data_IF_660725059498
#
_entry.id   IF_660725059498
#
_cell.length_a   1.000
_cell.length_b   1.000
_cell.length_c   1.000
_cell.angle_alpha   90.00
_cell.angle_beta   90.00
_cell.angle_gamma   90.00
#
_symmetry.space_group_name_H-M   'P 1'
#
loop_
_entity.id
_entity.type
_entity.pdbx_description
1 polymer ?
#
# COMPACT_ATOMS: atom_id res chain seq x y z
N UNK A 1 -21.59 3.22 -7.77
CA UNK A 1 -20.52 3.75 -8.39
C UNK A 1 -19.68 3.07 -8.68
N UNK A 2 -19.35 1.88 -9.93
CA UNK A 2 -19.13 0.67 -10.32
C UNK A 2 -17.52 0.97 -9.95
N UNK A 3 -16.94 0.04 -8.84
CA UNK A 3 -15.71 0.52 -8.98
C UNK A 3 -15.06 -0.44 -9.85
N UNK A 4 -14.52 -0.25 -10.99
CA UNK A 4 -13.83 -1.22 -11.68
C UNK A 4 -12.99 -1.74 -11.33
N UNK A 5 -12.51 -2.90 -10.84
CA UNK A 5 -11.86 -3.73 -9.80
C UNK A 5 -9.98 -3.43 -10.45
N UNK A 6 -9.01 -3.40 -9.35
CA UNK A 6 -7.85 -2.46 -9.84
C UNK A 6 -7.16 -3.99 -10.87
N UNK A 7 -7.53 -4.95 -10.71
CA UNK A 7 -7.56 -5.86 -12.02
C UNK A 7 -7.63 -5.97 -13.47
N UNK A 8 -9.01 -5.16 -13.53
CA UNK A 8 -9.75 -4.82 -15.08
C UNK A 8 -9.05 -3.68 -15.26
N UNK A 9 -8.34 -2.84 -14.69
CA UNK A 9 -7.63 -1.28 -15.23
C UNK A 9 -6.67 -1.88 -16.35
N UNK A 10 -6.12 -0.51 -17.06
CA UNK A 10 -4.77 -0.79 -17.82
C UNK A 10 -3.91 -0.97 -17.33
N UNK A 11 -2.89 -1.79 -17.34
CA UNK A 11 -1.75 -2.43 -16.81
C UNK A 11 -1.01 -1.27 -16.19
N UNK A 12 -0.68 0.30 -16.66
CA UNK A 12 0.06 1.33 -16.23
C UNK A 12 -0.30 1.64 -15.06
N UNK A 13 -1.98 1.79 -14.90
CA UNK A 13 -3.34 2.24 -13.75
C UNK A 13 -2.79 1.32 -13.18
N UNK A 14 -2.88 -0.09 -12.81
CA UNK A 14 -2.66 -0.84 -11.99
C UNK A 14 -1.16 -0.45 -11.40
N UNK A 15 -0.26 -0.44 -12.24
CA UNK A 15 1.46 -0.27 -11.61
C UNK A 15 1.40 1.04 -10.96
N UNK A 16 0.74 1.89 -11.15
CA UNK A 16 0.27 3.38 -10.96
C UNK A 16 0.03 3.01 -9.05
N UNK A 17 -1.22 2.52 -9.14
CA UNK A 17 -2.21 2.27 -7.73
C UNK A 17 -1.19 1.78 -6.77
N UNK A 18 -0.70 0.72 -7.76
CA UNK A 18 0.05 -0.44 -6.51
C UNK A 18 1.74 0.17 -5.89
N UNK A 19 2.27 1.26 -7.12
CA UNK A 19 3.30 2.19 -6.18
C UNK A 19 2.99 2.86 -5.35
N UNK A 20 1.89 3.63 -5.35
CA UNK A 20 1.27 4.94 -4.65
C UNK A 20 0.69 4.03 -3.03
N UNK A 21 0.73 2.52 -3.06
CA UNK A 21 0.03 1.52 -1.76
C UNK A 21 1.17 2.00 -1.50
N UNK A 22 2.38 1.09 -2.09
CA UNK A 22 3.64 0.93 -1.11
C UNK A 22 4.28 2.26 -0.48
N UNK A 23 4.14 3.27 -1.36
CA UNK A 23 4.92 4.45 -0.50
C UNK A 23 3.80 5.14 0.34
N UNK A 24 2.42 4.83 0.97
CA UNK A 24 1.65 5.29 1.87
C UNK A 24 2.55 4.14 3.22
N UNK A 25 2.60 2.71 2.52
CA UNK A 25 3.07 1.47 3.54
C UNK A 25 4.29 2.01 4.39
N UNK A 26 5.31 2.25 3.23
CA UNK A 26 6.29 2.57 3.57
C UNK A 26 6.38 3.93 4.43
N UNK A 27 5.60 5.13 4.17
CA UNK A 27 5.27 6.63 5.07
C UNK A 27 4.48 5.85 6.74
N UNK A 28 4.02 5.09 6.35
CA UNK A 28 3.31 4.30 7.88
C UNK A 28 4.27 3.79 8.66
N UNK A 29 4.82 3.21 8.08
CA UNK A 29 6.29 2.19 9.03
C UNK A 29 6.66 3.22 9.13
N UNK A 30 7.46 4.60 8.57
CA UNK A 30 8.69 5.11 8.85
C UNK A 30 7.91 6.09 10.18
N UNK A 31 7.00 6.14 10.29
CA UNK A 31 6.21 6.84 11.54
C UNK A 31 5.67 5.76 12.53
N UNK A 32 6.67 4.48 12.43
CA UNK A 32 6.45 3.60 13.17
C UNK A 32 4.96 2.70 13.35
N UNK A 33 4.09 3.13 12.65
CA UNK A 33 2.89 2.40 12.08
C UNK A 33 2.82 1.29 11.81
N UNK A 34 2.30 0.13 12.26
CA UNK A 34 2.13 -1.54 12.13
C UNK A 34 0.37 -1.43 11.88
N UNK A 35 0.01 -1.54 10.61
CA UNK A 35 -1.25 -2.33 10.63
C UNK A 35 -0.98 -3.61 10.82
N UNK A 36 -1.89 -3.74 11.62
CA UNK A 36 -2.00 -5.36 12.04
C UNK A 36 -3.14 -6.19 11.39
N UNK A 37 -3.68 -5.80 11.06
CA UNK A 37 -5.31 -6.33 10.61
C UNK A 37 -5.73 -5.75 8.78
N UNK A 38 -4.39 -6.05 8.20
CA UNK A 38 -5.09 -5.88 6.65
C UNK A 38 -5.90 -6.56 6.10
N UNK A 39 -6.77 -5.35 5.50
CA UNK A 39 -8.00 -5.65 4.82
C UNK A 39 -8.17 -4.69 3.77
N UNK A 40 -8.61 -5.10 2.41
CA UNK A 40 -8.84 -4.89 1.23
C UNK A 40 -10.03 -3.40 1.08
N UNK A 41 -10.77 -3.56 2.03
CA UNK A 41 -12.04 -2.20 2.43
C UNK A 41 -11.45 -1.00 3.06
N UNK A 42 -9.83 -1.43 3.51
CA UNK A 42 -9.24 -0.51 4.55
C UNK A 42 -8.40 0.53 3.22
N UNK A 43 -8.44 0.19 2.26
CA UNK A 43 -7.68 0.81 1.43
C UNK A 43 -9.50 1.44 0.62
N UNK A 44 -9.06 2.84 0.63
CA UNK A 44 -9.85 3.91 -0.01
C UNK A 44 -9.22 4.16 -1.63
N UNK A 45 -9.67 3.95 -2.73
CA UNK A 45 -9.36 4.54 -3.94
C UNK A 45 -10.16 5.88 -4.49
N UNK A 46 -10.01 6.90 -3.79
CA UNK A 46 -10.79 7.94 -4.55
C UNK A 46 -10.67 8.56 -5.98
N UNK A 47 -11.57 8.89 -6.73
CA UNK A 47 -11.06 9.36 -8.45
C UNK A 47 -10.10 10.83 -7.95
N UNK A 48 -8.98 10.98 -9.00
CA UNK A 48 -8.45 12.20 -8.60
C UNK A 48 -9.42 13.23 -9.05
N UNK A 49 -9.52 14.09 -8.60
CA UNK A 49 -10.03 15.06 -8.29
C UNK A 49 -9.94 16.20 -9.39
N UNK A 50 -8.90 16.45 -9.75
CA UNK A 50 -8.17 17.34 -11.46
C UNK A 50 -8.86 16.51 -12.24
N UNK A 51 -8.87 15.61 -12.63
CA UNK A 51 -8.60 14.53 -13.78
C UNK A 51 -8.82 13.10 -13.14
N UNK A 52 -10.51 12.35 -13.22
CA UNK A 52 -10.89 11.17 -13.16
C UNK A 52 -10.25 10.14 -14.42
N UNK A 53 -9.47 10.54 -15.35
CA UNK A 53 -9.00 8.93 -16.13
C UNK A 53 -7.53 8.84 -15.84
N UNK A 54 -6.77 9.67 -14.56
CA UNK A 54 -5.38 9.43 -13.86
C UNK A 54 -5.89 8.42 -12.80
N UNK A 55 -4.77 7.77 -12.26
CA UNK A 55 -4.74 6.69 -11.24
C UNK A 55 -5.57 7.54 -10.04
N UNK A 56 -6.16 6.52 -9.28
CA UNK A 56 -6.83 7.31 -7.96
C UNK A 56 -5.76 7.96 -7.34
N UNK A 57 -6.38 8.26 -6.00
CA UNK A 57 -5.55 8.03 -4.90
C UNK A 57 -5.82 7.05 -3.95
N UNK A 58 -4.69 7.18 -2.77
CA UNK A 58 -5.21 6.44 -1.96
C UNK A 58 -4.93 6.87 -0.60
N UNK A 59 -6.14 6.02 -0.20
CA UNK A 59 -5.91 6.28 1.20
C UNK A 59 -6.15 5.36 2.62
N UNK A 60 -5.62 4.91 3.24
CA UNK A 60 -5.26 4.16 4.36
C UNK A 60 -6.47 4.90 5.52
N UNK A 61 -7.31 3.52 5.99
CA UNK A 61 -8.61 3.72 6.46
C UNK A 61 -7.97 2.59 7.86
N UNK A 62 -8.85 2.92 8.93
CA UNK A 62 -9.04 1.86 9.74
C UNK A 62 -7.89 1.66 10.65
N UNK A 63 -7.13 2.58 11.50
CA UNK A 63 -5.88 2.05 12.19
C UNK A 63 -6.62 2.25 13.82
N UNK A 64 -7.59 1.45 14.14
CA UNK A 64 -8.11 1.01 15.16
C UNK A 64 -7.21 -0.16 15.89
N UNK A 65 -7.24 -1.01 15.04
CA UNK A 65 -6.15 -1.87 15.74
C UNK A 65 -4.14 -1.93 15.42
N UNK A 66 -3.74 -0.42 14.93
CA UNK A 66 -2.66 -0.56 13.89
C UNK A 66 -1.93 -0.05 15.57
N UNK A 67 -0.70 -0.94 15.73
CA UNK A 67 0.47 -0.49 16.78
C UNK A 67 1.04 0.78 16.55
N UNK A 68 1.82 1.85 17.29
CA UNK A 68 2.54 2.68 16.86
C UNK A 68 3.59 2.29 18.37
N UNK A 69 5.13 2.40 17.50
CA UNK A 69 5.90 2.28 18.39
C UNK A 69 6.68 4.15 18.50
N UNK A 70 6.39 4.40 19.95
CA UNK A 70 6.71 5.96 19.99
C UNK A 70 8.16 5.88 20.62
N UNK A 71 9.24 5.05 19.97
CA UNK A 71 10.71 5.09 19.46
C UNK A 71 11.60 4.90 20.72
N UNK A 72 11.22 4.64 22.10
CA UNK A 72 11.83 4.27 23.49
C UNK A 72 12.15 2.97 22.98
N UNK A 73 12.00 1.87 21.93
CA UNK A 73 12.51 0.91 21.16
C UNK A 73 13.18 1.02 19.79
N UNK A 74 13.63 1.40 19.54
CA UNK A 74 14.43 1.73 18.04
C UNK A 74 13.13 1.24 17.35
N UNK A 75 12.83 2.68 16.43
CA UNK A 75 11.77 2.96 15.52
C UNK A 75 11.07 1.49 14.95
N UNK A 76 10.54 0.85 14.87
CA UNK A 76 9.86 0.21 14.62
C UNK A 76 10.34 -0.87 13.43
N UNK A 77 11.45 -1.63 13.25
CA UNK A 77 12.58 -2.04 12.35
C UNK A 77 11.14 -2.17 11.30
N UNK A 78 11.42 -1.94 10.20
CA UNK A 78 11.18 -1.89 8.38
C UNK A 78 11.32 -3.65 8.17
N UNK A 79 10.35 -4.61 8.86
CA UNK A 79 9.85 -5.91 8.58
C UNK A 79 10.04 -5.72 7.23
N UNK A 80 11.21 -6.27 6.59
CA UNK A 80 11.56 -6.00 5.26
C UNK A 80 10.50 -6.82 3.59
N UNK A 81 9.88 -7.33 4.40
CA UNK A 81 8.43 -7.98 3.85
C UNK A 81 7.30 -7.37 4.59
N UNK A 82 6.34 -6.58 3.48
CA UNK A 82 4.84 -6.29 3.30
C UNK A 82 4.13 -7.62 3.08
N UNK A 83 4.52 -8.94 3.74
CA UNK A 83 3.65 -10.03 3.47
C UNK A 83 2.31 -9.91 3.73
N UNK A 84 1.80 -9.34 4.72
CA UNK A 84 0.48 -9.15 4.98
C UNK A 84 -0.39 -8.83 3.30
N UNK A 85 0.46 -6.85 3.13
CA UNK A 85 -0.31 -6.54 2.30
C UNK A 85 -0.17 -7.30 0.48
N UNK A 86 1.46 -7.73 0.71
CA UNK A 86 1.37 -8.81 -0.29
C UNK A 86 0.33 -9.40 -0.86
N UNK A 87 -0.06 -10.40 0.33
CA UNK A 87 -0.77 -11.35 0.33
C UNK A 87 -2.27 -10.86 -0.24
N UNK A 88 -2.98 -9.87 0.73
CA UNK A 88 -4.27 -9.11 0.09
C UNK A 88 -4.13 -8.83 -1.21
N UNK A 89 -3.22 -8.08 -1.51
CA UNK A 89 -3.17 -7.82 -3.32
C UNK A 89 -3.31 -8.89 -4.35
N UNK A 90 -2.31 -10.21 -4.01
CA UNK A 90 -2.44 -11.63 -4.51
C UNK A 90 -3.64 -11.88 -4.67
N UNK A 91 -4.00 -12.02 -3.12
CA UNK A 91 -5.65 -12.63 -3.06
C UNK A 91 -6.72 -11.48 -3.64
N UNK A 92 -7.00 -10.48 -4.10
CA UNK A 92 -7.20 -9.44 -4.90
C UNK A 92 -7.56 -9.72 -6.80
N UNK A 93 -6.59 -10.39 -6.98
CA UNK A 93 -5.68 -10.95 -8.00
C UNK A 93 -5.06 -9.71 -9.19
N UNK A 94 -3.88 -9.51 -8.20
CA UNK A 94 -2.77 -8.27 -9.17
C UNK A 94 -2.03 -9.23 -9.35
N UNK A 95 -1.65 -9.01 -10.56
CA UNK A 95 -0.54 -9.65 -11.19
C UNK A 95 0.66 -10.05 -10.40
N UNK A 96 1.80 -11.16 -10.38
CA UNK A 96 2.61 -11.34 -9.72
C UNK A 96 3.75 -10.42 -10.51
N UNK A 97 3.90 -10.11 -11.41
CA UNK A 97 4.83 -9.00 -12.07
C UNK A 97 4.65 -7.82 -12.21
N UNK A 98 3.13 -7.44 -11.94
CA UNK A 98 3.27 -6.10 -11.51
C UNK A 98 3.57 -5.66 -10.10
N UNK A 99 3.50 -6.44 -9.29
CA UNK A 99 3.70 -6.75 -7.73
C UNK A 99 5.12 -6.81 -7.82
N UNK A 100 5.90 -7.29 -8.63
CA UNK A 100 7.77 -7.89 -8.45
C UNK A 100 7.97 -6.11 -9.25
N UNK A 101 7.89 -5.56 -10.28
CA UNK A 101 8.26 -4.60 -10.82
C UNK A 101 8.02 -3.16 -10.16
N UNK A 102 6.93 -3.06 -8.78
CA UNK A 102 6.75 -1.97 -8.34
C UNK A 102 7.61 -1.62 -6.69
N UNK A 103 8.26 -3.36 -6.81
CA UNK A 103 9.14 -3.33 -5.59
C UNK A 103 10.28 -2.68 -5.50
N UNK A 104 10.82 -1.83 -5.18
CA UNK A 104 11.59 -0.81 -4.75
C UNK A 104 12.15 -2.02 -3.83
N UNK A 105 13.95 -2.16 -3.94
CA UNK A 105 15.10 -2.83 -2.70
C UNK A 105 14.14 -1.81 -1.70
N UNK A 106 13.89 -2.51 -1.07
CA UNK A 106 14.07 -2.22 0.54
C UNK A 106 15.60 -1.04 0.44
N UNK A 107 15.46 0.22 0.47
CA UNK A 107 16.99 1.22 0.84
C UNK A 107 17.20 0.93 2.02
N UNK A 108 17.16 0.49 2.97
CA UNK A 108 17.67 -0.46 3.76
C UNK A 108 18.82 1.19 4.44
N UNK A 109 19.08 1.66 3.95
CA UNK A 109 20.34 2.65 4.42
C UNK A 109 19.82 4.23 3.90
N UNK A 110 18.59 4.38 5.00
CA UNK A 110 18.45 5.32 5.38
C UNK A 110 18.10 5.65 7.20
N UNK A 111 19.16 5.84 8.02
CA UNK A 111 19.49 6.14 8.86
C UNK A 111 19.03 5.07 10.20
#
# INVERSE_FOLDING_TARGET
MDMSDIKDRPREQQIDIIRRLRHGLRASRFAGIEQTDWKLDQILCPPNPENPTFAPDIVFVDFAFALQNWGEVMGCPLHREPGALASALRAWGVDREIMESCWFEATEEEY
#
